data_IF_952976389597
#
_entry.id   IF_952976389597
#
_cell.length_a   1.000
_cell.length_b   1.000
_cell.length_c   1.000
_cell.angle_alpha   90.00
_cell.angle_beta   90.00
_cell.angle_gamma   90.00
#
_symmetry.space_group_name_H-M   'P 1'
#
loop_
_entity.id
_entity.type
_entity.pdbx_description
1 polymer ?
#
# COMPACT_ATOMS: atom_id res chain seq x y z
N UNK A 1 17.95 -23.04 39.35
CA UNK A 1 18.45 -24.07 39.56
C UNK A 1 20.08 -24.00 39.10
N UNK A 2 20.94 -24.41 39.79
CA UNK A 2 22.46 -24.41 39.55
C UNK A 2 23.01 -22.66 39.42
N UNK A 3 24.00 -22.32 40.14
CA UNK A 3 24.64 -22.77 41.25
C UNK A 3 26.15 -23.29 40.86
N UNK A 4 26.89 -22.15 41.36
CA UNK A 4 28.56 -22.52 41.58
C UNK A 4 29.31 -22.73 40.64
N UNK A 5 30.69 -21.97 40.53
CA UNK A 5 31.80 -21.26 41.66
C UNK A 5 33.08 -21.48 40.67
N UNK A 6 34.06 -20.75 41.16
CA UNK A 6 35.26 -20.63 42.60
C UNK A 6 36.30 -19.72 41.64
N UNK A 7 36.57 -18.51 42.77
CA UNK A 7 37.56 -19.02 43.89
C UNK A 7 38.67 -18.05 43.72
N UNK A 8 39.09 -17.18 44.43
CA UNK A 8 40.52 -17.18 45.00
C UNK A 8 41.96 -16.83 44.11
N UNK A 9 42.64 -16.24 44.90
CA UNK A 9 43.41 -16.09 45.84
C UNK A 9 44.30 -14.61 45.31
N UNK A 10 44.90 -13.89 46.05
CA UNK A 10 45.22 -13.39 47.38
C UNK A 10 46.49 -13.22 47.34
N UNK A 11 46.95 -12.37 48.19
CA UNK A 11 48.50 -11.77 48.39
C UNK A 11 49.74 -11.27 47.87
N UNK A 12 50.05 -9.99 48.25
CA UNK A 12 51.76 -9.60 48.45
C UNK A 12 52.80 -9.54 47.92
N UNK A 13 52.36 -8.06 47.65
CA UNK A 13 53.57 -7.48 46.83
C UNK A 13 54.77 -7.01 48.53
N UNK A 14 55.84 -7.50 48.15
CA UNK A 14 57.23 -6.83 49.09
C UNK A 14 58.49 -6.33 48.03
N UNK A 15 59.03 -5.54 48.32
CA UNK A 15 60.45 -5.04 48.23
C UNK A 15 60.82 -4.59 47.02
N UNK A 16 61.02 -3.40 46.66
CA UNK A 16 62.29 -2.78 46.74
C UNK A 16 63.31 -2.00 45.82
N UNK A 17 63.84 -1.26 45.52
CA UNK A 17 65.09 -0.69 44.96
C UNK A 17 64.91 -0.50 43.60
N UNK A 18 65.27 1.02 43.04
CA UNK A 18 66.40 1.82 43.19
C UNK A 18 67.18 2.03 42.16
N UNK A 19 67.45 3.24 41.31
CA UNK A 19 67.85 3.38 40.93
C UNK A 19 68.54 2.77 39.50
N UNK A 20 67.92 3.25 38.27
CA UNK A 20 68.69 3.62 36.88
C UNK A 20 70.40 3.86 36.83
N UNK A 21 70.73 3.95 35.38
CA UNK A 21 70.56 4.84 34.52
C UNK A 21 70.99 3.90 33.06
N UNK A 22 70.55 4.04 32.14
CA UNK A 22 70.83 4.16 30.42
C UNK A 22 70.17 4.75 29.43
N UNK A 23 70.32 5.47 28.52
CA UNK A 23 69.73 6.14 27.65
C UNK A 23 70.06 5.20 26.11
N UNK A 24 69.37 5.37 25.00
CA UNK A 24 68.62 6.05 24.62
C UNK A 24 67.32 5.00 22.96
N UNK A 25 66.77 6.05 21.98
CA UNK A 25 66.29 6.76 22.14
C UNK A 25 64.85 6.10 21.65
N UNK A 26 63.56 6.80 22.08
CA UNK A 26 63.09 6.04 21.37
C UNK A 26 61.02 7.46 20.84
N UNK A 27 61.29 7.88 19.76
CA UNK A 27 60.44 8.62 19.21
C UNK A 27 59.17 8.62 19.74
N UNK A 28 59.31 9.82 20.87
CA UNK A 28 57.96 9.99 21.44
C UNK A 28 56.81 10.60 20.43
N UNK A 29 56.85 10.92 19.09
CA UNK A 29 55.95 11.27 18.95
C UNK A 29 55.02 10.23 17.40
N UNK A 30 55.34 9.21 17.77
CA UNK A 30 54.80 7.69 17.36
C UNK A 30 53.58 7.14 18.15
N UNK A 31 54.19 7.61 19.78
CA UNK A 31 53.03 6.87 20.49
C UNK A 31 51.98 7.63 21.53
N UNK A 32 51.93 9.47 20.98
CA UNK A 32 51.30 10.62 21.45
C UNK A 32 50.11 10.27 20.18
N UNK A 33 50.79 9.72 19.14
CA UNK A 33 49.44 9.64 17.49
C UNK A 33 49.06 8.06 17.87
N UNK A 34 49.49 7.35 18.39
CA UNK A 34 48.69 5.97 18.59
C UNK A 34 47.34 6.56 19.83
N UNK A 35 48.03 6.79 20.89
CA UNK A 35 46.80 7.58 21.57
C UNK A 35 45.57 8.30 21.75
N UNK A 36 45.95 9.37 20.74
CA UNK A 36 45.16 10.22 20.18
C UNK A 36 44.13 9.59 19.18
N UNK A 37 44.61 8.56 18.11
CA UNK A 37 43.66 7.90 17.21
C UNK A 37 42.57 6.77 17.48
N UNK A 38 43.58 6.35 19.08
CA UNK A 38 42.51 5.19 19.68
C UNK A 38 41.63 6.28 20.32
N UNK A 39 42.03 7.22 21.29
CA UNK A 39 41.05 7.96 22.24
C UNK A 39 39.57 8.64 21.14
N UNK A 40 40.15 8.81 19.29
CA UNK A 40 39.06 9.15 18.48
C UNK A 40 38.45 8.24 18.20
N UNK A 41 38.47 7.21 17.89
CA UNK A 41 37.97 6.00 17.93
C UNK A 41 36.65 5.83 18.52
N UNK A 42 37.44 5.64 20.13
CA UNK A 42 36.36 5.20 21.13
C UNK A 42 35.00 6.48 21.28
N UNK A 43 35.47 7.84 21.06
CA UNK A 43 34.37 9.23 20.71
C UNK A 43 33.87 8.71 19.85
N UNK A 44 33.99 8.49 18.56
CA UNK A 44 33.35 8.15 17.49
C UNK A 44 32.07 6.68 17.87
N UNK A 45 32.40 6.03 18.41
CA UNK A 45 31.81 4.85 19.08
C UNK A 45 30.84 5.19 19.82
N UNK A 46 31.08 5.80 20.54
CA UNK A 46 30.35 6.35 21.74
C UNK A 46 29.00 6.98 20.90
N UNK A 47 29.81 7.94 20.16
CA UNK A 47 28.65 9.26 19.50
C UNK A 47 27.32 8.45 18.47
N UNK A 48 28.06 7.24 18.00
CA UNK A 48 27.18 6.39 16.72
C UNK A 48 25.95 5.48 17.92
N UNK A 49 26.72 4.81 18.91
CA UNK A 49 25.62 4.38 20.09
C UNK A 49 24.76 5.28 20.59
N UNK A 50 25.07 6.83 20.98
CA UNK A 50 23.97 7.69 21.21
C UNK A 50 23.18 8.03 20.42
N UNK A 51 23.42 8.18 18.84
CA UNK A 51 22.59 8.73 18.12
C UNK A 51 22.24 7.15 17.76
N UNK A 52 22.26 5.67 17.26
CA UNK A 52 21.69 4.71 17.17
C UNK A 52 20.28 4.61 18.30
N UNK A 53 20.49 5.18 19.85
CA UNK A 53 19.83 5.56 20.79
C UNK A 53 18.88 6.13 20.44
N UNK A 54 18.95 7.31 19.77
CA UNK A 54 18.22 8.07 19.25
C UNK A 54 16.98 8.58 18.50
N UNK A 55 17.61 7.39 17.56
CA UNK A 55 16.94 7.13 16.33
C UNK A 55 15.82 6.38 16.61
N UNK A 56 16.45 4.94 17.37
CA UNK A 56 15.27 4.18 18.15
C UNK A 56 14.27 4.74 18.78
N UNK A 57 14.25 5.75 19.81
CA UNK A 57 14.03 6.40 20.67
C UNK A 57 12.65 7.22 19.80
N UNK A 58 13.53 7.94 18.28
CA UNK A 58 12.24 8.33 17.56
C UNK A 58 11.47 7.65 16.71
N UNK A 59 11.97 7.11 16.53
CA UNK A 59 11.03 5.45 16.21
C UNK A 59 10.00 5.11 16.55
N UNK A 60 9.61 5.41 18.05
CA UNK A 60 8.53 5.03 18.98
C UNK A 60 7.84 6.40 19.32
N UNK A 61 8.15 7.10 19.04
CA UNK A 61 7.08 8.62 19.31
C UNK A 61 7.21 8.72 18.06
N UNK A 62 7.17 8.80 17.12
CA UNK A 62 6.47 9.36 15.51
C UNK A 62 5.91 7.86 14.96
N UNK A 63 5.38 6.99 15.54
CA UNK A 63 4.60 5.76 15.59
C UNK A 63 3.23 6.40 15.22
N UNK A 64 2.25 5.52 14.42
CA UNK A 64 0.99 5.71 14.32
C UNK A 64 0.32 5.37 15.80
N UNK A 65 -0.75 6.25 16.36
CA UNK A 65 -1.52 5.90 17.43
C UNK A 65 -2.24 4.83 17.45
N UNK A 66 -2.38 4.31 16.40
CA UNK A 66 -3.62 3.45 15.94
C UNK A 66 -2.64 1.83 15.63
N UNK A 67 -1.87 1.97 14.68
CA UNK A 67 -1.41 0.73 14.30
C UNK A 67 -0.06 0.54 14.87
N UNK A 68 0.95 1.42 16.00
CA UNK A 68 1.82 1.29 16.36
C UNK A 68 3.18 0.92 16.02
N UNK A 69 2.89 1.41 13.97
CA UNK A 69 3.81 1.45 13.52
C UNK A 69 4.85 3.00 12.70
N UNK A 70 5.61 2.80 12.56
CA UNK A 70 6.19 4.20 12.10
C UNK A 70 5.54 3.95 10.35
N UNK A 71 4.95 4.98 10.25
CA UNK A 71 4.18 5.28 8.79
C UNK A 71 4.92 5.48 7.68
N UNK A 72 4.56 4.71 6.50
CA UNK A 72 5.69 5.05 5.20
C UNK A 72 4.60 5.57 4.27
N UNK A 73 3.81 6.68 4.78
CA UNK A 73 3.14 7.12 3.60
C UNK A 73 2.67 8.98 4.50
N UNK A 74 1.71 9.43 3.87
CA UNK A 74 1.21 10.76 4.68
C UNK A 74 0.98 10.35 6.29
N UNK A 75 1.31 11.59 7.06
CA UNK A 75 1.26 11.37 8.17
C UNK A 75 -0.09 11.82 8.83
N UNK A 76 -0.86 12.11 9.50
CA UNK A 76 -2.25 13.17 9.53
C UNK A 76 -2.07 13.37 11.31
N UNK A 77 -1.85 14.41 11.57
CA UNK A 77 -1.89 14.96 13.25
C UNK A 77 -3.21 15.76 13.83
N UNK A 78 -4.26 15.12 14.70
CA UNK A 78 -5.02 15.76 15.53
C UNK A 78 -4.56 17.07 15.74
N UNK A 79 -5.74 18.01 16.02
CA UNK A 79 -5.59 19.46 16.36
C UNK A 79 -4.81 19.58 17.99
N UNK A 80 -4.84 18.18 18.77
CA UNK A 80 -3.82 17.68 19.81
C UNK A 80 -2.27 17.55 19.58
N UNK A 81 -2.31 17.16 18.59
CA UNK A 81 -1.05 16.51 17.94
C UNK A 81 -0.98 14.95 17.91
N UNK A 82 -1.70 14.25 18.39
CA UNK A 82 -1.16 12.83 17.83
C UNK A 82 -1.27 12.18 16.87
N UNK A 83 -0.54 11.65 16.40
CA UNK A 83 -0.31 11.43 14.80
C UNK A 83 -0.65 10.11 14.21
N UNK A 84 -1.43 9.91 13.41
CA UNK A 84 -2.04 8.78 12.54
C UNK A 84 -1.08 8.86 11.01
N UNK A 85 -1.00 7.54 10.66
CA UNK A 85 -0.74 7.14 9.24
C UNK A 85 -1.75 7.56 8.21
N UNK A 86 -1.30 7.40 6.87
CA UNK A 86 -3.02 7.74 6.12
C UNK A 86 -3.82 6.91 5.83
N UNK A 87 -3.34 5.49 6.27
CA UNK A 87 -4.14 4.11 6.63
C UNK A 87 -5.13 4.17 7.79
N UNK A 88 -4.85 4.18 8.95
CA UNK A 88 -5.28 4.26 10.03
C UNK A 88 -6.10 5.76 10.15
N UNK A 89 -6.42 7.05 9.57
CA UNK A 89 -6.66 7.67 9.67
C UNK A 89 -7.65 7.46 8.86
N UNK A 90 -7.61 7.07 7.54
CA UNK A 90 -8.73 6.51 6.91
C UNK A 90 -9.70 5.46 7.03
N UNK A 91 -9.18 4.55 7.57
CA UNK A 91 -9.80 3.39 8.45
C UNK A 91 -11.00 4.35 9.74
N UNK A 92 -10.25 5.36 10.62
CA UNK A 92 -11.29 5.79 11.56
C UNK A 92 -12.59 6.33 11.15
N UNK A 93 -12.00 7.17 9.90
CA UNK A 93 -13.18 8.06 9.40
C UNK A 93 -14.07 7.25 8.52
N UNK A 94 -13.94 6.15 8.12
CA UNK A 94 -14.69 5.44 7.25
C UNK A 94 -15.54 4.49 8.51
N UNK A 95 -14.82 3.76 9.64
CA UNK A 95 -15.46 3.46 10.84
C UNK A 95 -16.59 4.20 11.33
N UNK A 96 -16.60 5.93 11.74
CA UNK A 96 -17.58 6.64 11.55
C UNK A 96 -18.46 6.95 11.30
N UNK A 97 -18.40 7.11 10.02
CA UNK A 97 -18.74 7.08 8.64
C UNK A 97 -20.17 5.68 8.63
N UNK A 98 -19.65 4.63 9.18
CA UNK A 98 -20.77 3.54 8.61
C UNK A 98 -21.19 3.39 10.35
N UNK A 99 -20.42 3.90 11.61
CA UNK A 99 -21.79 4.04 12.45
C UNK A 99 -22.48 5.09 12.54
N UNK A 100 -22.46 6.04 11.79
CA UNK A 100 -23.19 7.34 11.93
C UNK A 100 -22.95 8.09 13.17
N UNK A 101 -21.49 7.84 13.14
CA UNK A 101 -20.95 9.22 14.05
C UNK A 101 -19.89 9.73 13.53
N UNK A 102 -19.23 10.81 14.64
CA UNK A 102 -17.81 11.77 14.53
C UNK A 102 -17.28 11.25 14.84
N UNK A 103 -16.20 11.10 13.53
CA UNK A 103 -14.59 10.50 13.83
C UNK A 103 -13.73 11.64 15.00
N UNK A 104 -13.43 10.51 16.14
CA UNK A 104 -12.73 11.03 16.91
C UNK A 104 -11.62 10.53 16.84
N UNK A 105 -10.15 11.75 17.49
CA UNK A 105 -8.99 10.78 17.82
C UNK A 105 -8.79 9.72 18.94
N UNK A 106 -8.34 8.56 18.49
CA UNK A 106 -8.49 7.21 19.37
C UNK A 106 -7.54 8.07 20.91
N UNK A 107 -6.84 8.89 21.02
CA UNK A 107 -6.06 8.87 21.86
C UNK A 107 -6.84 10.19 23.09
N UNK A 108 -7.26 11.30 22.25
CA UNK A 108 -7.77 12.61 22.83
C UNK A 108 -9.08 12.55 22.82
N UNK A 109 -9.84 11.82 21.64
CA UNK A 109 -11.21 11.84 21.64
C UNK A 109 -12.09 13.52 20.95
N UNK A 110 -11.23 13.84 20.63
CA UNK A 110 -11.13 15.41 20.00
C UNK A 110 -11.52 15.10 18.56
N UNK A 111 -13.00 15.98 17.83
CA UNK A 111 -13.34 15.60 16.37
C UNK A 111 -11.90 15.72 15.07
N UNK A 112 -11.90 14.65 14.50
CA UNK A 112 -11.11 14.35 13.53
C UNK A 112 -12.14 14.97 12.29
N UNK A 113 -11.62 15.37 11.26
CA UNK A 113 -12.10 15.09 9.44
C UNK A 113 -11.12 15.27 8.71
N UNK A 114 -11.28 15.43 7.49
CA UNK A 114 -10.23 15.58 6.39
C UNK A 114 -9.87 17.04 6.73
N UNK A 115 -10.42 18.60 7.07
CA UNK A 115 -10.17 19.56 7.25
C UNK A 115 -9.82 19.53 8.70
N UNK A 116 -9.64 19.08 9.51
CA UNK A 116 -9.63 19.77 11.11
C UNK A 116 -7.74 18.57 11.95
N UNK A 117 -7.51 17.57 10.55
CA UNK A 117 -6.40 16.86 10.84
C UNK A 117 -5.75 17.52 9.96
N UNK A 118 -4.42 17.74 10.39
CA UNK A 118 -3.29 18.25 9.58
C UNK A 118 -2.37 17.51 9.09
N UNK A 119 -2.32 17.23 7.38
CA UNK A 119 -0.55 16.60 7.26
C UNK A 119 0.76 17.04 7.54
N UNK A 120 1.32 16.10 8.81
CA UNK A 120 2.58 16.74 9.54
C UNK A 120 3.45 16.45 8.11
N UNK A 121 3.98 17.17 7.18
CA UNK A 121 5.35 16.68 6.55
C UNK A 121 6.53 16.78 7.45
N UNK A 122 6.77 17.82 7.99
CA UNK A 122 7.48 17.15 9.32
C UNK A 122 8.06 16.13 9.61
N UNK A 123 7.43 15.41 9.85
CA UNK A 123 6.98 14.11 10.72
C UNK A 123 7.25 13.24 9.84
N UNK A 124 6.49 13.24 8.05
CA UNK A 124 7.18 12.29 6.79
C UNK A 124 8.38 12.36 6.85
N UNK A 125 9.02 13.54 6.94
CA UNK A 125 10.28 13.79 6.71
C UNK A 125 11.44 13.23 7.45
N UNK A 126 10.62 13.30 8.98
CA UNK A 126 11.68 12.20 9.53
C UNK A 126 11.78 11.26 9.72
N UNK A 127 10.80 10.71 9.79
CA UNK A 127 10.45 8.75 9.48
C UNK A 127 11.19 8.66 8.02
N UNK A 128 11.19 9.16 7.06
CA UNK A 128 11.99 9.06 5.79
C UNK A 128 13.07 8.72 6.41
N UNK A 129 13.91 9.39 7.12
CA UNK A 129 15.51 9.23 7.21
C UNK A 129 15.37 8.16 8.45
N UNK A 130 14.53 7.78 9.01
CA UNK A 130 14.73 6.29 9.87
C UNK A 130 15.69 5.38 9.54
N UNK A 131 16.28 4.73 10.08
CA UNK A 131 16.95 3.36 9.54
C UNK A 131 15.54 2.38 9.57
N UNK A 132 15.76 1.41 8.52
CA UNK A 132 15.09 0.24 8.15
C UNK A 132 15.87 -0.67 7.62
N UNK A 133 15.48 -2.13 7.92
CA UNK A 133 16.16 -3.41 7.50
C UNK A 133 16.05 -3.69 6.28
N UNK A 134 16.31 -4.03 5.30
CA UNK A 134 16.37 -4.92 3.87
C UNK A 134 15.96 -6.01 3.86
N UNK A 135 14.36 -6.27 3.43
CA UNK A 135 13.96 -7.75 3.40
C UNK A 135 15.01 -8.76 3.17
N UNK A 136 15.66 -8.70 2.22
CA UNK A 136 16.53 -9.62 1.55
C UNK A 136 17.88 -9.84 2.09
N UNK A 137 18.87 -8.77 2.13
CA UNK A 137 20.10 -8.91 2.79
C UNK A 137 20.20 -7.87 4.26
N UNK A 138 19.09 -7.74 4.59
CA UNK A 138 18.68 -7.44 6.41
C UNK A 138 20.10 -6.59 6.70
N UNK A 139 20.43 -5.61 5.77
CA UNK A 139 21.60 -3.99 6.53
C UNK A 139 20.52 -3.22 6.25
N UNK A 140 20.80 -1.78 7.05
CA UNK A 140 19.89 -0.73 7.43
C UNK A 140 20.37 -0.33 6.13
N UNK A 141 19.33 0.69 6.12
CA UNK A 141 19.09 1.79 5.15
C UNK A 141 18.15 3.05 5.45
N UNK A 142 18.40 4.01 5.18
CA UNK A 142 17.52 4.94 5.17
C UNK A 142 16.08 5.03 4.82
N UNK A 143 14.68 4.74 4.77
CA UNK A 143 13.60 4.48 4.91
C UNK A 143 13.05 5.01 3.56
N UNK A 144 13.83 5.99 3.05
CA UNK A 144 13.59 6.80 1.84
C UNK A 144 14.49 6.12 0.24
N UNK A 145 15.38 5.48 0.58
CA UNK A 145 15.88 4.54 -0.36
C UNK A 145 15.96 3.55 -0.65
N UNK A 146 15.44 3.20 0.91
CA UNK A 146 14.97 1.36 1.00
C UNK A 146 14.63 0.81 -0.37
N UNK A 147 13.52 1.00 -0.69
CA UNK A 147 12.64 0.67 -1.92
C UNK A 147 13.91 0.96 -3.02
N UNK A 148 14.41 1.77 -3.62
CA UNK A 148 15.09 1.75 -4.35
C UNK A 148 16.10 1.44 -4.60
N UNK A 149 17.12 0.79 -3.21
CA UNK A 149 18.00 -0.56 -2.75
C UNK A 149 17.04 -2.14 -3.10
N UNK A 150 15.96 -2.01 -2.42
CA UNK A 150 15.58 -3.48 -2.98
C UNK A 150 15.07 -3.73 -4.16
N UNK A 151 14.93 -2.98 -4.87
CA UNK A 151 14.12 -2.90 -6.56
C UNK A 151 15.69 -3.18 -7.49
N UNK A 152 16.60 -2.12 -7.36
CA UNK A 152 17.44 -2.16 -8.05
C UNK A 152 18.96 -2.50 -7.63
N UNK A 153 19.91 -2.35 -6.54
CA UNK A 153 20.67 -1.75 -6.10
C UNK A 153 21.38 -3.76 -5.57
N UNK A 154 19.70 -4.35 -4.57
CA UNK A 154 20.24 -5.14 -3.73
C UNK A 154 20.94 -6.56 -4.22
N UNK A 155 21.78 -7.16 -3.82
CA UNK A 155 22.54 -8.27 -4.28
C UNK A 155 21.40 -9.57 -3.81
N UNK A 156 20.99 -9.69 -3.26
CA UNK A 156 20.06 -10.89 -2.54
C UNK A 156 18.50 -10.39 -3.19
N UNK A 157 18.39 -9.53 -4.20
CA UNK A 157 16.85 -9.53 -4.37
C UNK A 157 16.88 -10.39 -5.01
N UNK A 158 14.99 -11.05 -5.26
CA UNK A 158 14.46 -11.96 -6.48
C UNK A 158 14.46 -11.59 -7.56
N UNK A 159 15.50 -12.13 -8.74
CA UNK A 159 15.51 -11.60 -9.89
C UNK A 159 15.33 -12.59 -10.58
N UNK A 160 14.70 -12.57 -12.24
CA UNK A 160 14.31 -13.49 -13.29
C UNK A 160 15.54 -13.79 -14.09
N UNK A 161 16.29 -14.52 -14.68
CA UNK A 161 16.76 -14.92 -15.97
C UNK A 161 16.22 -13.97 -16.88
N UNK A 162 17.15 -13.14 -18.00
CA UNK A 162 16.90 -12.65 -19.36
C UNK A 162 16.05 -13.48 -20.55
N UNK A 163 16.21 -14.79 -20.32
CA UNK A 163 15.80 -16.06 -20.93
C UNK A 163 14.47 -16.22 -20.51
N UNK A 164 13.68 -15.50 -19.27
CA UNK A 164 11.90 -15.54 -19.02
C UNK A 164 11.08 -15.71 -20.01
N UNK A 165 11.52 -14.98 -20.82
CA UNK A 165 10.73 -14.64 -21.93
C UNK A 165 10.76 -15.35 -23.04
N UNK A 166 11.68 -16.57 -22.90
CA UNK A 166 11.73 -17.59 -23.80
C UNK A 166 10.86 -18.95 -22.50
N UNK A 167 10.77 -18.79 -21.52
CA UNK A 167 10.49 -20.19 -20.99
C UNK A 167 11.03 -20.09 -19.39
N UNK A 168 12.13 -19.36 -19.32
CA UNK A 168 13.18 -20.01 -18.51
C UNK A 168 12.17 -20.21 -16.89
N UNK A 169 11.90 -20.59 -16.11
CA UNK A 169 11.36 -20.32 -14.46
C UNK A 169 12.41 -19.67 -13.83
N UNK A 170 13.80 -19.61 -14.03
CA UNK A 170 14.44 -19.40 -12.89
C UNK A 170 14.30 -18.23 -11.79
N UNK A 171 14.21 -17.82 -10.61
CA UNK A 171 14.28 -16.78 -10.07
C UNK A 171 14.63 -17.21 -9.04
N UNK A 172 16.06 -16.24 -8.51
CA UNK A 172 17.11 -16.43 -7.38
C UNK A 172 17.46 -15.41 -7.33
N UNK A 173 18.50 -15.23 -6.00
CA UNK A 173 19.24 -13.98 -5.80
C UNK A 173 20.06 -13.34 -7.27
N UNK A 174 19.61 -12.08 -7.18
CA UNK A 174 20.60 -11.06 -8.12
C UNK A 174 22.06 -11.57 -8.22
N UNK A 175 22.63 -11.86 -7.30
CA UNK A 175 24.08 -12.28 -7.39
C UNK A 175 24.13 -13.51 -8.08
N UNK A 176 23.38 -14.42 -8.19
CA UNK A 176 23.49 -16.19 -8.69
C UNK A 176 23.06 -15.57 -10.38
N UNK A 177 22.78 -14.88 -10.75
CA UNK A 177 22.05 -14.50 -12.52
C UNK A 177 23.48 -14.27 -13.25
N UNK A 178 24.61 -13.78 -13.27
CA UNK A 178 25.53 -14.49 -13.84
C UNK A 178 26.09 -16.17 -14.13
N UNK A 179 26.17 -17.07 -12.84
CA UNK A 179 26.43 -17.87 -13.01
C UNK A 179 25.18 -18.53 -13.69
N UNK A 180 24.17 -18.29 -12.95
CA UNK A 180 23.02 -19.01 -14.05
C UNK A 180 22.69 -19.03 -15.22
N UNK A 181 22.63 -17.61 -15.69
CA UNK A 181 22.98 -17.28 -17.51
C UNK A 181 23.58 -18.08 -18.29
N UNK A 182 24.64 -18.32 -17.35
CA UNK A 182 26.04 -19.06 -18.09
C UNK A 182 25.52 -20.51 -18.23
N UNK A 183 24.81 -20.86 -17.52
CA UNK A 183 24.46 -22.37 -17.51
C UNK A 183 22.85 -22.52 -18.21
N UNK A 184 22.04 -21.61 -18.74
CA UNK A 184 21.38 -21.63 -18.94
C UNK A 184 20.65 -22.56 -20.28
N UNK A 185 19.96 -23.79 -19.86
CA UNK A 185 20.00 -24.31 -21.20
C UNK A 185 18.76 -23.68 -22.33
N UNK A 186 17.67 -22.38 -21.86
CA UNK A 186 16.72 -22.11 -22.35
C UNK A 186 17.06 -21.47 -24.00
N UNK A 187 18.27 -20.76 -23.81
CA UNK A 187 19.49 -20.37 -24.81
C UNK A 187 18.95 -21.53 -26.29
N UNK A 188 19.76 -22.31 -25.92
CA UNK A 188 19.77 -23.93 -26.59
C UNK A 188 18.40 -24.49 -26.74
N UNK A 189 17.25 -24.48 -26.22
CA UNK A 189 16.01 -24.89 -26.66
C UNK A 189 15.45 -25.08 -28.26
N UNK A 190 15.12 -26.33 -28.29
CA UNK A 190 14.32 -26.41 -29.66
C UNK A 190 13.19 -25.26 -30.28
N UNK A 191 12.57 -25.18 -31.37
CA UNK A 191 11.87 -24.36 -31.08
C UNK A 191 10.85 -24.42 -31.00
N UNK A 192 10.71 -25.71 -31.26
CA UNK A 192 9.25 -26.10 -30.70
C UNK A 192 9.07 -26.35 -29.05
N UNK A 193 10.25 -26.35 -27.90
CA UNK A 193 10.01 -26.32 -26.98
C UNK A 193 9.75 -24.50 -26.47
N UNK A 194 10.34 -23.84 -27.41
CA UNK A 194 9.87 -22.10 -27.10
C UNK A 194 8.55 -22.02 -27.32
N UNK A 195 7.95 -22.63 -28.59
CA UNK A 195 6.68 -22.24 -28.82
C UNK A 195 5.93 -22.43 -27.72
N UNK A 196 6.13 -23.69 -27.19
CA UNK A 196 5.16 -24.55 -26.35
C UNK A 196 5.24 -23.22 -24.94
N UNK A 197 6.46 -22.80 -24.55
CA UNK A 197 6.45 -21.49 -23.50
C UNK A 197 5.69 -20.15 -23.99
N UNK A 198 5.58 -19.99 -24.98
CA UNK A 198 5.14 -18.88 -25.88
C UNK A 198 3.47 -18.83 -25.66
N UNK A 199 3.23 -20.39 -26.23
CA UNK A 199 1.83 -20.42 -25.83
C UNK A 199 1.11 -19.78 -24.83
N UNK A 200 1.69 -20.39 -23.46
CA UNK A 200 1.30 -19.93 -22.47
C UNK A 200 1.21 -18.29 -22.12
N UNK A 201 2.28 -17.41 -22.19
CA UNK A 201 2.78 -16.65 -22.62
C UNK A 201 1.62 -15.85 -23.01
N UNK A 202 1.47 -16.15 -24.63
CA UNK A 202 0.39 -15.51 -25.10
C UNK A 202 -0.94 -15.63 -24.62
N UNK A 203 -1.09 -16.97 -24.07
CA UNK A 203 -2.64 -16.82 -23.57
C UNK A 203 -2.69 -15.79 -22.67
N UNK A 204 -1.95 -15.54 -21.66
CA UNK A 204 -1.90 -15.08 -20.50
C UNK A 204 -2.08 -13.64 -20.72
N UNK A 205 -1.31 -13.44 -21.86
CA UNK A 205 -1.25 -11.70 -22.71
C UNK A 205 -2.84 -11.92 -23.11
N UNK A 206 -2.87 -12.27 -23.76
CA UNK A 206 -4.20 -12.39 -24.60
C UNK A 206 -5.44 -12.18 -23.63
N UNK A 207 -5.46 -13.23 -22.44
CA UNK A 207 -6.41 -12.69 -21.18
C UNK A 207 -6.35 -11.23 -20.46
N UNK A 208 -5.24 -10.98 -20.74
CA UNK A 208 -4.98 -9.69 -20.25
C UNK A 208 -5.48 -8.22 -21.27
N UNK A 209 -5.58 -8.81 -22.64
CA UNK A 209 -5.68 -8.08 -23.56
C UNK A 209 -7.04 -7.95 -23.94
N UNK A 210 -8.20 -8.99 -23.71
CA UNK A 210 -9.84 -9.33 -23.81
C UNK A 210 -10.39 -8.31 -23.52
N UNK A 211 -9.96 -7.67 -22.11
CA UNK A 211 -10.74 -6.91 -21.68
C UNK A 211 -10.54 -5.34 -22.76
N UNK A 212 -9.54 -5.08 -23.54
CA UNK A 212 -9.29 -3.86 -24.32
C UNK A 212 -10.41 -3.86 -25.24
N UNK A 213 -9.78 -5.64 -26.00
CA UNK A 213 -10.57 -5.62 -27.05
C UNK A 213 -12.17 -5.63 -26.73
N UNK A 214 -12.82 -6.21 -25.93
CA UNK A 214 -14.32 -6.43 -25.84
C UNK A 214 -14.34 -4.67 -25.45
N UNK A 215 -13.81 -3.84 -25.21
CA UNK A 215 -14.23 -2.11 -25.08
C UNK A 215 -13.75 -1.54 -26.42
N UNK A 216 -12.92 -1.80 -26.74
CA UNK A 216 -12.69 -1.79 -28.34
C UNK A 216 -14.43 -1.66 -29.33
N UNK A 217 -14.58 -3.05 -28.66
CA UNK A 217 -15.72 -3.50 -29.96
C UNK A 217 -16.88 -2.91 -29.10
N UNK A 218 -17.01 -2.46 -28.21
CA UNK A 218 -18.01 -1.87 -27.71
C UNK A 218 -17.98 -0.40 -27.75
N UNK A 219 -16.81 0.42 -28.10
CA UNK A 219 -16.83 1.55 -28.35
C UNK A 219 -17.03 1.77 -30.11
N UNK A 220 -17.02 0.47 -31.24
CA UNK A 220 -18.06 0.59 -32.43
C UNK A 220 -19.43 1.23 -32.30
N UNK A 221 -20.01 1.19 -30.59
CA UNK A 221 -21.71 1.21 -30.84
C UNK A 221 -22.04 2.93 -31.25
N UNK A 222 -22.75 3.30 -32.05
CA UNK A 222 -23.55 4.29 -32.21
C UNK A 222 -23.89 5.27 -31.00
N UNK A 223 -24.39 4.15 -29.99
CA UNK A 223 -25.06 4.78 -28.81
C UNK A 223 -24.09 4.61 -27.60
N UNK A 224 -23.11 5.92 -27.14
CA UNK A 224 -22.55 5.80 -26.16
C UNK A 224 -22.79 6.96 -25.19
N UNK A 225 -22.41 6.56 -23.74
CA UNK A 225 -22.12 7.77 -23.14
C UNK A 225 -21.28 7.74 -21.51
N UNK A 226 -20.85 8.54 -21.48
CA UNK A 226 -19.58 9.19 -20.60
C UNK A 226 -20.22 9.94 -19.44
N UNK A 227 -20.50 9.78 -18.31
CA UNK A 227 -20.96 10.53 -17.03
C UNK A 227 -20.17 10.35 -16.37
N UNK A 228 -19.35 11.40 -15.51
CA UNK A 228 -19.15 11.46 -14.38
C UNK A 228 -19.67 12.17 -13.32
N UNK A 229 -19.88 11.21 -12.67
CA UNK A 229 -20.61 10.80 -11.17
C UNK A 229 -20.05 10.98 -9.88
N UNK A 230 -21.07 11.19 -9.05
CA UNK A 230 -20.78 11.29 -7.62
C UNK A 230 -21.86 10.90 -6.76
N UNK A 231 -21.26 9.75 -6.26
CA UNK A 231 -22.20 9.04 -5.20
C UNK A 231 -22.29 9.81 -3.70
N UNK A 232 -23.44 10.18 -3.43
CA UNK A 232 -23.16 10.87 -1.95
C UNK A 232 -24.27 9.95 -0.57
N UNK A 233 -23.36 9.30 0.09
CA UNK A 233 -24.00 9.02 1.74
C UNK A 233 -25.69 8.73 1.73
N UNK A 234 -26.39 8.16 2.14
CA UNK A 234 -27.48 8.46 2.55
C UNK A 234 -28.26 6.84 3.60
N UNK A 235 -28.51 7.40 4.54
CA UNK A 235 -29.60 6.38 5.29
C UNK A 235 -30.72 6.27 5.43
N UNK A 236 -31.11 4.80 5.65
CA UNK A 236 -32.65 4.41 5.65
C UNK A 236 -33.18 5.15 7.04
N UNK A 237 -34.54 5.38 6.97
CA UNK A 237 -35.58 5.23 8.46
C UNK A 237 -35.87 3.98 8.97
N UNK A 238 -35.19 3.12 8.90
CA UNK A 238 -35.22 1.71 9.93
C UNK A 238 -34.32 1.85 11.48
N UNK A 239 -34.73 1.10 11.37
CA UNK A 239 -34.54 0.83 12.93
C UNK A 239 -33.03 0.27 13.37
N UNK A 240 -32.65 -0.04 12.51
CA UNK A 240 -30.95 -0.22 11.70
C UNK A 240 -30.83 0.62 10.53
N UNK A 241 -30.07 1.77 10.74
CA UNK A 241 -29.69 2.85 9.70
C UNK A 241 -29.34 2.08 9.10
N UNK A 242 -29.50 1.43 8.00
CA UNK A 242 -28.36 1.27 6.69
C UNK A 242 -27.94 2.42 6.02
N UNK A 243 -26.48 2.24 5.98
CA UNK A 243 -25.65 3.07 4.83
C UNK A 243 -25.71 2.44 3.27
N UNK A 244 -26.05 3.62 2.74
CA UNK A 244 -26.84 3.17 1.20
C UNK A 244 -25.30 4.68 0.44
N UNK A 245 -25.00 4.64 -1.29
CA UNK A 245 -24.32 5.79 -1.67
C UNK A 245 -25.42 5.98 -2.69
N UNK A 246 -25.73 6.87 -3.57
CA UNK A 246 -26.80 6.99 -4.61
C UNK A 246 -25.99 8.35 -5.23
N UNK A 247 -26.08 8.19 -6.25
CA UNK A 247 -26.19 9.43 -7.74
C UNK A 247 -27.26 10.75 -7.70
N UNK A 248 -27.04 11.52 -7.79
CA UNK A 248 -28.36 12.55 -8.88
C UNK A 248 -28.63 11.62 -9.82
N UNK A 249 -30.17 12.11 -10.35
CA UNK A 249 -30.40 10.79 -11.36
C UNK A 249 -29.34 12.04 -12.91
N UNK A 250 -29.76 11.23 -13.97
CA UNK A 250 -28.61 11.86 -14.40
C UNK A 250 -29.38 10.91 -15.94
N UNK A 251 -29.21 12.04 -17.22
CA UNK A 251 -29.66 11.47 -18.62
C UNK A 251 -29.08 10.26 -19.59
N UNK A 252 -29.13 9.55 -19.81
CA UNK A 252 -28.30 8.61 -20.43
C UNK A 252 -29.51 8.20 -21.72
N UNK A 253 -29.07 7.82 -22.74
CA UNK A 253 -30.05 7.48 -24.35
C UNK A 253 -31.62 7.88 -23.77
N UNK A 254 -31.33 8.86 -23.83
CA UNK A 254 -32.77 9.50 -23.59
C UNK A 254 -33.89 8.84 -22.05
N UNK A 255 -33.22 8.52 -20.97
CA UNK A 255 -33.61 8.26 -19.91
C UNK A 255 -32.82 8.21 -19.15
N UNK A 256 -33.64 8.41 -17.75
CA UNK A 256 -33.02 9.06 -16.51
C UNK A 256 -32.76 7.86 -15.49
N UNK A 257 -31.80 7.81 -15.19
CA UNK A 257 -30.57 6.49 -14.34
C UNK A 257 -30.21 6.67 -13.21
N UNK A 258 -30.27 6.07 -12.27
CA UNK A 258 -29.71 6.15 -10.64
C UNK A 258 -28.40 5.07 -10.47
N UNK A 259 -26.95 5.41 -10.39
CA UNK A 259 -26.37 4.13 -9.45
C UNK A 259 -26.72 4.26 -8.05
N UNK A 260 -27.50 3.11 -7.53
CA UNK A 260 -26.91 2.79 -6.01
C UNK A 260 -25.93 1.69 -5.54
N UNK A 261 -25.43 1.55 -5.08
CA UNK A 261 -23.84 1.22 -3.85
C UNK A 261 -24.51 1.08 -2.71
N UNK A 262 -24.28 0.01 -1.88
CA UNK A 262 -24.57 -0.71 -0.36
C UNK A 262 -22.87 -1.51 -0.19
N UNK A 263 -22.91 -1.40 0.92
CA UNK A 263 -21.21 -1.48 1.60
C UNK A 263 -21.71 -2.84 2.38
N UNK A 264 -20.55 -3.71 2.38
CA UNK A 264 -20.59 -5.58 2.23
C UNK A 264 -22.07 -5.96 2.43
N UNK A 265 -22.33 -5.82 1.12
CA UNK A 265 -23.69 -6.44 0.69
C UNK A 265 -24.44 -6.53 1.88
N UNK A 266 -25.04 -4.92 2.52
CA UNK A 266 -26.02 -4.89 3.42
C UNK A 266 -25.90 -6.10 4.74
N UNK A 267 -24.69 -6.51 5.00
CA UNK A 267 -24.87 -7.42 6.78
C UNK A 267 -25.14 -6.63 7.98
N UNK A 268 -25.93 -6.91 8.63
CA UNK A 268 -25.99 -6.58 9.79
C UNK A 268 -25.36 -5.79 10.75
N UNK A 269 -24.03 -5.77 10.41
CA UNK A 269 -23.18 -5.68 11.15
C UNK A 269 -21.96 -4.94 10.75
N UNK A 270 -21.46 -3.76 9.56
CA UNK A 270 -20.38 -3.75 9.11
C UNK A 270 -19.46 -3.41 9.51
N UNK A 271 -19.28 -3.58 10.81
CA UNK A 271 -18.03 -3.06 12.03
C UNK A 271 -17.36 -4.39 12.07
N UNK A 272 -17.67 -5.52 11.91
CA UNK A 272 -17.54 -7.09 12.17
C UNK A 272 -16.08 -7.32 11.89
N UNK A 273 -16.01 -7.01 10.59
CA UNK A 273 -15.07 -7.08 10.08
C UNK A 273 -14.10 -5.88 9.02
N UNK A 274 -12.84 -5.76 9.50
CA UNK A 274 -11.75 -4.73 8.12
C UNK A 274 -12.27 -4.95 7.04
N UNK A 275 -12.68 -6.19 6.32
CA UNK A 275 -12.40 -6.33 5.26
C UNK A 275 -14.35 -5.53 4.85
N UNK A 276 -13.95 -4.90 3.70
CA UNK A 276 -15.12 -4.06 3.33
C UNK A 276 -14.69 -4.34 1.58
N UNK A 277 -15.99 -4.43 1.23
CA UNK A 277 -16.69 -4.25 -0.47
C UNK A 277 -17.85 -3.40 -0.67
N UNK A 278 -17.75 -2.80 -1.91
CA UNK A 278 -18.52 -2.24 -2.12
C UNK A 278 -19.31 -2.66 -3.47
N UNK A 279 -20.73 -2.62 -3.52
CA UNK A 279 -21.70 -3.42 -4.19
C UNK A 279 -22.44 -2.44 -4.95
N UNK A 280 -22.56 -2.05 -6.21
CA UNK A 280 -23.15 -1.31 -6.83
C UNK A 280 -24.38 -1.71 -8.15
N UNK A 281 -25.92 -1.58 -8.14
CA UNK A 281 -26.56 -1.59 -9.17
C UNK A 281 -26.94 -0.07 -9.68
N UNK A 282 -27.36 -0.41 -11.05
CA UNK A 282 -27.41 0.69 -12.16
C UNK A 282 -29.20 0.60 -12.31
N UNK A 283 -29.93 1.59 -12.06
CA UNK A 283 -31.27 1.84 -12.13
C UNK A 283 -31.95 2.77 -13.12
N UNK A 284 -32.81 2.38 -13.75
CA UNK A 284 -33.58 3.11 -14.79
C UNK A 284 -34.96 3.40 -14.25
N UNK A 285 -34.91 5.19 -13.78
CA UNK A 285 -35.92 5.45 -13.56
C UNK A 285 -37.17 6.07 -14.48
N UNK A 286 -36.98 5.80 -15.54
CA UNK A 286 -37.63 6.13 -16.84
C UNK A 286 -38.57 4.91 -17.22
N UNK A 287 -40.05 5.17 -17.13
CA UNK A 287 -40.19 3.85 -17.78
C UNK A 287 -40.20 3.60 -19.36
N UNK A 288 -39.73 2.30 -19.71
CA UNK A 288 -39.54 2.16 -21.28
C UNK A 288 -40.37 1.35 -21.63
N UNK A 289 -40.74 1.19 -22.74
CA UNK A 289 -41.89 0.35 -23.79
C UNK A 289 -41.20 -1.03 -24.32
N UNK A 290 -39.90 -0.54 -24.78
CA UNK A 290 -38.97 -1.46 -25.45
C UNK A 290 -37.40 -1.90 -24.45
N UNK A 291 -37.47 -3.29 -24.41
CA UNK A 291 -35.90 -3.44 -23.87
C UNK A 291 -34.55 -2.32 -23.92
N UNK A 292 -33.65 -2.11 -23.38
CA UNK A 292 -32.90 -1.62 -23.79
C UNK A 292 -31.41 -2.33 -23.04
N UNK A 293 -30.78 -3.01 -24.03
CA UNK A 293 -29.81 -3.82 -24.03
C UNK A 293 -28.35 -2.85 -23.59
N UNK A 294 -28.11 -2.89 -22.16
CA UNK A 294 -27.02 -1.98 -21.82
C UNK A 294 -25.31 -2.56 -21.37
N UNK A 295 -24.65 -2.43 -22.02
CA UNK A 295 -23.76 -2.54 -21.37
C UNK A 295 -22.62 -1.45 -20.71
N UNK A 296 -22.06 -1.55 -19.36
CA UNK A 296 -21.99 -0.43 -18.27
C UNK A 296 -20.72 -0.95 -17.86
N UNK A 297 -19.48 0.00 -17.32
CA UNK A 297 -18.76 -0.25 -16.63
C UNK A 297 -17.96 1.21 -16.04
N UNK A 298 -17.66 1.38 -14.74
CA UNK A 298 -17.26 2.13 -13.86
C UNK A 298 -15.72 2.15 -13.91
N UNK A 299 -14.97 3.63 -14.22
CA UNK A 299 -13.66 3.85 -14.05
C UNK A 299 -13.50 5.13 -13.43
N UNK A 300 -12.22 5.09 -13.22
CA UNK A 300 -11.42 6.56 -12.23
C UNK A 300 -11.88 7.56 -12.76
N UNK A 301 -12.69 8.75 -12.16
CA UNK A 301 -13.27 9.86 -12.48
C UNK A 301 -12.12 10.72 -12.98
N UNK A 302 -12.72 11.75 -13.93
CA UNK A 302 -11.40 12.58 -14.03
C UNK A 302 -10.70 13.84 -13.01
N UNK A 303 -11.71 14.04 -11.75
CA UNK A 303 -11.42 14.70 -10.43
C UNK A 303 -11.47 13.51 -9.18
N UNK A 304 -11.29 12.61 -10.16
CA UNK A 304 -10.84 11.14 -8.18
C UNK A 304 -9.79 10.89 -8.81
N UNK A 305 -9.05 10.02 -7.52
CA UNK A 305 -7.84 9.43 -7.50
C UNK A 305 -8.34 7.56 -7.07
N UNK A 306 -9.36 7.38 -7.66
CA UNK A 306 -10.01 5.74 -7.45
C UNK A 306 -8.90 4.85 -8.22
N UNK A 307 -8.64 4.00 -7.59
CA UNK A 307 -8.03 2.86 -8.01
C UNK A 307 -8.99 1.47 -8.75
N UNK A 308 -9.23 1.39 -9.45
CA UNK A 308 -10.98 -0.26 -9.96
C UNK A 308 -10.09 -0.43 -10.99
N UNK A 309 -10.38 -1.90 -11.31
CA UNK A 309 -10.14 -2.82 -12.02
C UNK A 309 -11.54 -2.72 -13.23
N UNK A 310 -11.21 -2.03 -14.39
CA UNK A 310 -12.43 -1.91 -15.10
C UNK A 310 -13.04 -3.64 -15.24
N UNK A 311 -14.67 -3.44 -15.18
CA UNK A 311 -15.29 -4.93 -15.30
C UNK A 311 -16.83 -4.69 -16.22
N UNK A 312 -16.98 -4.72 -17.21
CA UNK A 312 -17.53 -4.73 -18.53
C UNK A 312 -19.13 -5.60 -17.61
N UNK A 313 -19.96 -4.71 -17.50
CA UNK A 313 -21.25 -5.44 -17.29
C UNK A 313 -22.24 -5.40 -17.94
N UNK A 314 -23.09 -6.44 -18.42
CA UNK A 314 -24.43 -6.32 -19.21
C UNK A 314 -26.05 -6.30 -18.59
N UNK A 315 -26.60 -5.84 -18.96
CA UNK A 315 -27.74 -5.73 -18.91
C UNK A 315 -29.23 -5.45 -19.30
N UNK A 316 -30.18 -5.98 -19.42
CA UNK A 316 -31.34 -5.68 -20.46
C UNK A 316 -32.37 -5.24 -19.37
N UNK A 317 -32.56 -3.80 -20.00
CA UNK A 317 -34.11 -3.31 -19.02
C UNK A 317 -35.07 -3.25 -19.44
N UNK A 318 -36.14 -3.48 -18.32
CA UNK A 318 -37.26 -3.03 -19.31
C UNK A 318 -38.55 -3.40 -18.66
N UNK A 319 -39.56 -3.02 -18.96
CA UNK A 319 -40.20 -2.31 -18.12
C UNK A 319 -40.83 -3.17 -16.30
N UNK A 320 -40.60 -4.22 -16.67
CA UNK A 320 -40.71 -5.35 -15.57
C UNK A 320 -39.11 -5.13 -14.43
N UNK A 321 -38.04 -5.16 -15.20
CA UNK A 321 -36.64 -5.40 -14.59
C UNK A 321 -35.80 -4.14 -15.22
N UNK A 322 -36.11 -2.93 -14.12
CA UNK A 322 -35.46 -1.48 -14.14
C UNK A 322 -34.43 -1.24 -13.07
N UNK A 323 -34.27 -2.39 -12.25
CA UNK A 323 -32.93 -2.39 -11.65
C UNK A 323 -31.93 -3.74 -11.88
N UNK A 324 -30.59 -3.41 -12.31
CA UNK A 324 -29.57 -4.81 -12.45
C UNK A 324 -29.24 -4.91 -11.01
N UNK A 325 -28.41 -6.56 -11.09
CA UNK A 325 -27.93 -6.81 -10.03
C UNK A 325 -27.11 -6.21 -9.63
N UNK A 326 -26.63 -6.43 -7.86
CA UNK A 326 -25.59 -5.49 -7.24
C UNK A 326 -24.25 -6.65 -7.96
N UNK A 327 -23.67 -5.54 -9.10
CA UNK A 327 -22.12 -5.86 -8.76
C UNK A 327 -20.79 -5.77 -8.23
N UNK A 328 -20.11 -6.36 -7.71
CA UNK A 328 -19.16 -5.83 -6.69
C UNK A 328 -18.29 -4.80 -7.48
N UNK A 329 -17.88 -3.78 -6.90
CA UNK A 329 -16.69 -2.94 -7.21
C UNK A 329 -15.74 -2.94 -7.50
N UNK A 330 -14.63 -3.75 -8.28
CA UNK A 330 -13.58 -4.23 -8.26
C UNK A 330 -12.21 -3.26 -7.89
N UNK A 331 -12.59 -3.43 -6.77
CA UNK A 331 -11.20 -2.33 -6.28
C UNK A 331 -10.33 -3.52 -5.87
N UNK A 332 -9.20 -2.42 -5.95
CA UNK A 332 -7.53 -3.47 -5.55
C UNK A 332 -7.24 -4.03 -4.28
N UNK A 333 -8.33 -3.57 -3.40
CA UNK A 333 -8.06 -4.29 -2.27
C UNK A 333 -8.77 -3.31 -1.28
N UNK A 334 -8.99 -3.93 0.14
CA UNK A 334 -10.01 -3.21 1.43
C UNK A 334 -9.41 -1.91 1.88
N UNK A 335 -7.93 -1.60 1.32
CA UNK A 335 -7.49 0.20 1.48
C UNK A 335 -8.36 0.93 0.83
N UNK A 336 -8.28 0.56 -0.46
CA UNK A 336 -8.85 1.78 -1.53
C UNK A 336 -10.41 1.60 -0.91
N UNK A 337 -11.28 0.31 -0.14
CA UNK A 337 -12.55 0.76 -0.09
C UNK A 337 -12.76 1.83 1.00
N UNK A 338 -11.72 1.52 1.86
CA UNK A 338 -11.93 2.34 3.17
C UNK A 338 -11.35 3.71 2.76
N UNK A 339 -10.77 4.17 2.07
CA UNK A 339 -10.23 5.32 1.22
C UNK A 339 -11.70 6.03 0.67
N UNK A 340 -12.44 5.40 -0.36
CA UNK A 340 -13.79 6.04 -0.47
C UNK A 340 -14.87 6.17 0.23
N UNK A 341 -14.70 5.49 1.56
CA UNK A 341 -15.68 4.98 2.45
C UNK A 341 -15.54 6.33 2.83
N UNK A 342 -13.85 6.87 3.35
CA UNK A 342 -13.66 8.37 4.02
C UNK A 342 -13.61 9.26 3.43
N UNK A 343 -13.89 9.08 2.37
CA UNK A 343 -14.76 10.39 1.43
C UNK A 343 -16.02 10.74 1.75
N UNK A 344 -16.08 12.13 1.48
CA UNK A 344 -17.44 12.29 1.23
C UNK A 344 -18.49 12.54 0.36
N UNK A 345 -18.32 11.69 -0.75
CA UNK A 345 -18.81 11.34 -2.16
C UNK A 345 -17.71 10.47 -2.57
N UNK A 346 -18.18 9.70 -3.36
CA UNK A 346 -17.49 8.87 -4.60
C UNK A 346 -17.77 8.95 -5.70
N UNK A 347 -16.32 9.60 -6.50
CA UNK A 347 -16.31 10.45 -7.82
C UNK A 347 -15.99 9.06 -8.48
N UNK A 348 -16.48 8.69 -10.16
CA UNK A 348 -15.92 8.26 -10.72
C UNK A 348 -16.54 8.12 -11.95
N UNK A 349 -16.30 7.61 -13.22
CA UNK A 349 -16.93 7.43 -14.80
C UNK A 349 -17.68 6.41 -14.86
N UNK A 350 -18.60 6.51 -15.10
CA UNK A 350 -19.61 5.83 -15.83
C UNK A 350 -19.63 5.68 -17.60
N UNK A 351 -19.62 4.62 -17.80
CA UNK A 351 -19.53 4.46 -19.47
C UNK A 351 -20.39 3.61 -19.31
N UNK A 352 -21.81 4.00 -20.75
CA UNK A 352 -22.48 2.89 -20.85
C UNK A 352 -23.14 3.14 -22.77
N UNK A 353 -23.01 2.08 -22.74
CA UNK A 353 -23.23 1.63 -24.39
C UNK A 353 -24.32 0.81 -24.63
N UNK A 354 -25.29 1.20 -25.36
CA UNK A 354 -26.35 0.97 -25.89
C UNK A 354 -26.40 0.12 -26.90
N UNK A 355 -26.52 -1.43 -26.73
CA UNK A 355 -26.82 -1.89 -28.00
C UNK A 355 -27.86 -2.16 -29.09
N UNK A 356 -27.16 -1.97 -30.06
CA UNK A 356 -27.96 -1.58 -31.41
C UNK A 356 -28.68 -2.84 -31.27
N UNK A 357 -29.96 -3.00 -31.49
CA UNK A 357 -30.65 -4.72 -32.15
C UNK A 357 -30.09 -5.07 -33.41
#
# INVERSE_FOLDING_TARGET
HLRISRVRSGENSKTSNMADPSNEPASSSGVAEQIAATAATVRAEDAAKTEQKLEHRLGGILCCAVCLDLPRAAVYQCANGHLMCAGCFTHVLADARLRDEMATCPNCRIEISKTTASRNLAVEKAVSELPAECQYCAKEFPRNSLEHHEEAMCEERISSCKYSRIGCPWRGPNHEIPEHESHCVHPYRTGADVMEALREIDARTLEERRLYDNVFDLLSYEKITFNDLQMKPYRTDEFIHKLFYETSRFGAFNNQWVVKARINSNQRDPTQSSERDITYQLILKTKTTYPLPVYYLILKGPFGDMKVHPRIHRFEFTEQENESPYFTLPLPDTAECNRLLAAKAISFRLIMFLASK
#
